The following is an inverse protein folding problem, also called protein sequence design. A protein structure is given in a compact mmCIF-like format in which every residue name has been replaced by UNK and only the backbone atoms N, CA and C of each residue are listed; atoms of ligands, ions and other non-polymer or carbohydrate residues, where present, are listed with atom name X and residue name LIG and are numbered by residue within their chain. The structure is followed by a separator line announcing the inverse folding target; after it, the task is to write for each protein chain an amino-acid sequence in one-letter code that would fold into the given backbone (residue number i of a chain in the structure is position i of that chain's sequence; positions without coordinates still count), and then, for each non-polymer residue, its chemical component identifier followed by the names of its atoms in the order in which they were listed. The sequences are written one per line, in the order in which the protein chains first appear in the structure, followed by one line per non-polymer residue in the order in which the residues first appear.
data_IF_495159959170
#
_entry.id   IF_495159959170
#
_cell.length_a   1.000
_cell.length_b   1.000
_cell.length_c   1.000
_cell.angle_alpha   90.00
_cell.angle_beta   90.00
_cell.angle_gamma   90.00
#
_symmetry.space_group_name_H-M   'P 1'
#
loop_
_entity.id
_entity.type
_entity.pdbx_description
1 polymer ?
#
# COMPACT_ATOMS: atom_id res chain seq x y z
N UNK A 1 8.69 -3.22 16.60
CA UNK A 1 7.90 -3.60 15.18
C UNK A 1 8.15 -2.18 14.30
N UNK A 2 8.52 -2.44 12.97
CA UNK A 2 8.95 -0.76 12.11
C UNK A 2 8.63 -1.47 10.80
N UNK A 3 8.03 -0.45 9.93
CA UNK A 3 8.11 -0.75 8.16
C UNK A 3 9.64 -0.72 7.72
N UNK A 4 9.79 -1.48 6.96
CA UNK A 4 10.81 -1.73 6.85
C UNK A 4 11.43 -1.05 4.98
N UNK A 5 9.81 -1.85 4.22
CA UNK A 5 9.67 -1.44 2.71
C UNK A 5 8.21 -0.85 2.30
N UNK A 6 7.40 -0.27 1.78
CA UNK A 6 6.59 -0.32 1.47
C UNK A 6 6.85 -0.58 -0.52
N UNK A 7 6.33 -1.34 -1.21
CA UNK A 7 6.57 -1.86 -2.75
C UNK A 7 5.21 -1.92 -3.53
N UNK A 8 5.15 -1.12 -4.37
CA UNK A 8 4.17 -1.22 -5.22
C UNK A 8 3.89 -1.83 -6.64
N UNK A 9 2.88 -2.41 -6.67
CA UNK A 9 2.97 -3.50 -7.85
C UNK A 9 1.67 -3.78 -8.52
N UNK A 10 1.15 -4.15 -9.69
CA UNK A 10 0.08 -4.75 -9.90
C UNK A 10 -0.37 -6.20 -9.70
N UNK A 11 0.16 -6.93 -9.07
CA UNK A 11 -0.19 -7.91 -8.52
C UNK A 11 1.01 -8.63 -7.45
N UNK A 12 0.41 -9.57 -6.21
CA UNK A 12 0.78 -10.37 -4.75
C UNK A 12 0.86 -11.72 -5.47
N UNK A 13 2.33 -12.21 -4.69
CA UNK A 13 2.36 -13.58 -4.71
C UNK A 13 1.64 -14.16 -3.71
N UNK A 14 1.73 -15.23 -3.16
CA UNK A 14 1.07 -15.83 -1.92
C UNK A 14 1.91 -15.82 -0.78
N UNK A 15 3.11 -15.13 -0.27
CA UNK A 15 3.59 -14.13 0.42
C UNK A 15 3.33 -12.90 0.63
N UNK A 16 2.36 -12.15 -0.08
CA UNK A 16 1.56 -11.09 -0.55
C UNK A 16 2.94 -9.86 -0.71
N UNK A 17 3.88 -10.35 -1.52
CA UNK A 17 4.66 -9.37 -1.34
C UNK A 17 4.59 -9.46 -3.27
N UNK A 18 4.76 -8.44 -3.76
CA UNK A 18 4.63 -7.40 -5.47
C UNK A 18 5.50 -8.09 -5.89
N UNK A 19 5.06 -8.76 -7.20
CA UNK A 19 6.21 -10.07 -8.38
C UNK A 19 6.71 -8.95 -9.19
N UNK A 20 6.17 -8.11 -9.43
CA UNK A 20 6.88 -7.07 -10.23
C UNK A 20 6.67 -5.56 -9.68
N UNK A 21 7.73 -5.23 -9.07
CA UNK A 21 7.53 -3.59 -8.80
C UNK A 21 7.34 -2.63 -9.76
N UNK A 22 6.57 -1.57 -9.48
CA UNK A 22 5.98 -0.74 -10.36
C UNK A 22 5.49 0.17 -9.59
N UNK A 23 5.81 1.99 -10.25
CA UNK A 23 5.23 3.24 -9.86
C UNK A 23 4.23 4.18 -10.87
N UNK A 24 3.97 3.10 -12.30
CA UNK A 24 3.53 3.40 -13.20
C UNK A 24 2.25 2.33 -13.37
N UNK A 25 0.71 2.60 -13.90
CA UNK A 25 -0.44 1.72 -13.62
C UNK A 25 -1.11 1.90 -14.72
N UNK A 26 -1.87 1.28 -15.16
CA UNK A 26 -2.69 1.74 -16.20
C UNK A 26 -3.82 1.49 -16.03
N UNK A 27 -5.03 2.28 -16.39
CA UNK A 27 -6.31 2.54 -16.10
C UNK A 27 -6.81 1.82 -15.76
N UNK A 28 -6.56 0.64 -15.98
CA UNK A 28 -7.77 -0.78 -15.43
C UNK A 28 -6.96 -1.39 -14.61
N UNK A 29 -5.29 -1.46 -13.90
CA UNK A 29 -5.12 -2.12 -13.07
C UNK A 29 -5.48 -1.82 -11.52
N UNK A 30 -5.23 -3.29 -10.69
CA UNK A 30 -5.13 -3.18 -9.55
C UNK A 30 -4.53 -2.61 -9.07
N UNK A 31 -4.27 -1.97 -8.22
CA UNK A 31 -2.96 -1.20 -7.46
C UNK A 31 -2.55 -2.04 -5.86
N UNK A 32 -1.12 -2.74 -5.80
CA UNK A 32 -0.88 -3.05 -4.41
C UNK A 32 -0.02 -2.62 -3.61
N UNK A 33 -0.24 -2.43 -2.49
CA UNK A 33 0.75 -1.67 -1.60
C UNK A 33 1.04 -3.25 -0.62
N UNK A 34 2.21 -3.60 -0.64
CA UNK A 34 3.21 -4.27 -0.20
C UNK A 34 3.19 -3.88 0.65
N UNK A 35 3.65 -3.82 1.93
CA UNK A 35 4.56 -3.29 2.93
C UNK A 35 5.22 -4.53 4.03
N UNK A 36 6.20 -4.38 3.79
CA UNK A 36 6.93 -4.94 5.03
C UNK A 36 7.21 -4.69 5.96
N UNK A 37 7.07 -5.20 7.11
CA UNK A 37 7.29 -4.89 8.36
C UNK A 37 8.45 -5.97 9.39
N UNK A 38 9.36 -5.41 10.20
CA UNK A 38 10.20 -6.11 10.56
C UNK A 38 9.94 -5.90 12.00
N UNK A 39 10.99 -7.11 12.81
CA UNK A 39 10.28 -7.32 14.75
C UNK A 39 9.20 -7.57 14.63
N UNK A 40 8.75 -7.40 16.09
CA UNK A 40 7.54 -8.27 16.56
C UNK A 40 6.81 -6.93 17.37
N UNK A 41 5.44 -7.41 17.17
CA UNK A 41 4.43 -6.50 18.34
C UNK A 41 3.09 -7.65 18.44
N UNK A 42 2.63 -7.36 19.22
CA UNK A 42 1.39 -8.49 20.06
C UNK A 42 -0.21 -7.65 19.34
N UNK A 43 0.05 -6.56 18.79
CA UNK A 43 -1.25 -5.69 18.56
C UNK A 43 -0.28 -4.54 17.41
N UNK A 44 -0.65 -4.32 16.38
CA UNK A 44 -0.50 -3.02 15.75
C UNK A 44 -1.13 -2.46 14.76
N UNK A 45 -1.70 -1.66 14.09
CA UNK A 45 -2.46 -0.91 13.44
C UNK A 45 -1.81 -0.67 11.88
N UNK A 46 -1.51 -0.93 10.67
CA UNK A 46 -1.14 -0.64 9.41
C UNK A 46 -2.36 0.23 8.84
N UNK A 47 -2.70 1.04 8.17
CA UNK A 47 -3.49 2.22 7.45
C UNK A 47 -2.62 2.45 6.24
N UNK A 48 -3.38 1.92 5.17
CA UNK A 48 -2.89 2.64 4.10
C UNK A 48 -4.06 3.50 3.21
N UNK A 49 -3.32 4.47 3.29
CA UNK A 49 -4.52 6.12 2.81
C UNK A 49 -3.82 6.47 1.25
N UNK A 50 -4.65 6.26 0.66
CA UNK A 50 -4.47 6.44 -1.20
C UNK A 50 -5.00 7.99 -1.32
N UNK A 51 -4.42 8.94 -2.29
CA UNK A 51 -5.14 10.14 -2.46
C UNK A 51 -4.73 10.48 -4.53
N UNK A 52 -5.37 11.26 -4.99
CA UNK A 52 -5.84 11.63 -6.11
C UNK A 52 -4.95 12.94 -6.05
N UNK A 53 -4.40 13.67 -7.31
CA UNK A 53 -3.76 15.12 -7.13
C UNK A 53 -3.68 15.25 -6.24
N UNK A 54 -4.42 16.86 -6.02
CA UNK A 54 -3.90 17.62 -4.75
C UNK A 54 -4.35 17.18 -3.10
N UNK A 55 -4.62 15.91 -3.10
CA UNK A 55 -5.07 14.94 -2.17
C UNK A 55 -6.16 14.59 -1.49
N UNK A 56 -6.80 14.37 -2.56
CA UNK A 56 -7.98 14.05 -2.88
C UNK A 56 -8.13 12.50 -2.08
N UNK A 57 -8.96 12.43 -1.21
CA UNK A 57 -8.67 10.50 -0.53
C UNK A 57 -9.55 9.69 -1.85
N UNK A 58 -9.27 8.65 -2.21
CA UNK A 58 -9.08 7.86 -3.37
C UNK A 58 -10.03 6.40 -2.02
N UNK A 59 -8.95 6.00 -1.45
CA UNK A 59 -9.22 5.05 -0.33
C UNK A 59 -8.42 5.00 0.69
N UNK A 60 -9.20 4.18 1.99
CA UNK A 60 -8.44 4.15 3.11
C UNK A 60 -8.88 3.16 3.62
N UNK A 61 -7.89 1.81 4.05
CA UNK A 61 -8.05 0.94 4.62
C UNK A 61 -6.45 0.76 5.80
N UNK A 62 -7.52 -0.11 6.48
CA UNK A 62 -6.44 -0.59 7.67
C UNK A 62 -6.94 -1.93 8.39
N UNK A 63 -6.01 -2.38 8.44
CA UNK A 63 -5.36 -4.04 9.06
C UNK A 63 -4.63 -3.85 10.58
N UNK A 64 -5.49 -4.80 11.52
CA UNK A 64 -4.59 -5.00 12.67
C UNK A 64 -3.87 -6.01 12.11
N UNK A 65 -2.38 -6.10 12.41
CA UNK A 65 -1.88 -7.09 12.33
C UNK A 65 -1.17 -7.35 14.20
N UNK A 66 -0.20 -8.79 14.13
CA UNK A 66 0.62 -9.36 15.60
C UNK A 66 1.91 -10.07 14.81
N UNK A 67 2.49 -9.54 14.29
CA UNK A 67 4.12 -10.11 13.75
C UNK A 67 4.77 -10.68 15.23
N UNK A 68 5.39 -11.55 14.42
CA UNK A 68 6.75 -12.04 15.41
C UNK A 68 8.13 -12.22 14.64
N UNK A 69 8.33 -11.43 13.81
CA UNK A 69 9.21 -11.16 13.18
C UNK A 69 9.08 -10.91 11.64
N UNK A 70 10.04 -10.88 10.74
CA UNK A 70 9.70 -10.17 9.31
C UNK A 70 8.48 -11.02 8.77
N UNK A 71 7.18 -9.62 8.43
CA UNK A 71 5.95 -10.09 7.61
C UNK A 71 5.54 -9.24 6.64
N UNK A 72 4.66 -9.44 6.23
CA UNK A 72 4.41 -8.44 4.87
C UNK A 72 2.33 -8.72 5.01
N UNK A 73 2.22 -7.43 4.75
CA UNK A 73 0.82 -7.05 4.85
C UNK A 73 0.94 -6.04 3.42
N UNK A 74 0.21 -6.93 2.66
CA UNK A 74 -0.41 -6.36 0.73
C UNK A 74 -2.05 -5.12 1.38
N UNK A 75 -2.40 -4.01 0.73
CA UNK A 75 -3.35 -3.45 0.55
C UNK A 75 -3.18 -3.13 -0.60
N UNK A 76 -4.84 -3.11 -1.26
CA UNK A 76 -5.04 -3.06 -2.77
C UNK A 76 -6.16 -1.93 -2.98
N UNK A 77 -6.03 -1.14 -4.17
CA UNK A 77 -7.06 -0.44 -4.89
C UNK A 77 -7.39 -1.36 -6.08
N UNK A 78 -8.75 -1.02 -6.41
CA UNK A 78 -9.72 -1.64 -8.01
C UNK A 78 -10.32 -0.74 -8.11
N UNK A 79 -10.83 -0.15 -9.36
CA UNK A 79 -11.48 0.82 -9.73
C UNK A 79 -12.01 0.21 -11.39
N UNK A 80 -13.37 -0.82 -11.19
CA UNK A 80 -13.93 -1.50 -12.04
C UNK A 80 -13.82 -0.53 -13.74
N UNK A 81 -14.41 0.87 -13.09
CA UNK A 81 -15.15 1.68 -14.06
C UNK A 81 -13.72 2.55 -14.52
N UNK A 82 -12.56 1.87 -14.17
CA UNK A 82 -11.20 2.80 -14.91
C UNK A 82 -11.19 3.91 -13.66
N UNK A 83 -9.36 4.53 -13.09
CA UNK A 83 -8.92 4.93 -12.73
C UNK A 83 -8.40 6.15 -13.84
N UNK A 84 -8.57 7.85 -12.96
CA UNK A 84 -8.23 8.90 -13.72
C UNK A 84 -7.05 8.87 -13.88
N UNK A 85 -6.34 9.22 -14.96
CA UNK A 85 -4.80 9.32 -15.41
C UNK A 85 -4.36 10.55 -14.18
N UNK A 86 -3.16 10.33 -13.91
CA UNK A 86 -2.32 11.35 -13.23
C UNK A 86 -1.40 10.87 -12.20
N UNK A 87 -1.61 11.65 -11.21
CA UNK A 87 -0.36 11.29 -9.93
C UNK A 87 -1.65 10.67 -8.63
N UNK A 88 -0.76 10.36 -8.28
CA UNK A 88 -1.70 9.57 -6.61
C UNK A 88 0.03 9.09 -6.23
N UNK A 89 -0.93 9.08 -4.74
CA UNK A 89 -0.36 8.84 -3.52
C UNK A 89 -0.76 8.01 -3.05
N UNK A 90 0.49 6.65 -1.82
CA UNK A 90 -0.23 5.97 -0.79
C UNK A 90 0.62 6.59 0.26
N UNK A 91 -0.31 6.71 1.44
CA UNK A 91 0.44 6.94 3.04
C UNK A 91 0.24 5.69 3.50
N UNK A 92 1.06 5.14 3.99
CA UNK A 92 1.67 4.24 5.28
C UNK A 92 1.59 4.47 6.24
N UNK A 93 0.37 4.54 7.35
CA UNK A 93 0.86 4.64 8.91
C UNK A 93 0.90 3.54 9.58
N UNK A 94 2.03 3.60 10.79
CA UNK A 94 1.82 2.25 11.97
C UNK A 94 1.33 3.09 13.20
N UNK A 95 0.15 2.78 13.68
CA UNK A 95 -0.47 3.29 15.07
C UNK A 95 -0.88 4.87 15.04
N UNK A 96 -1.30 5.03 13.64
CA UNK A 96 -2.00 6.35 13.41
C UNK A 96 -0.57 7.56 12.94
N UNK A 97 0.65 6.77 12.90
CA UNK A 97 1.68 7.75 12.53
C UNK A 97 1.99 7.13 11.27
N UNK A 98 1.87 8.29 10.40
CA UNK A 98 2.81 8.01 8.83
C UNK A 98 3.84 7.76 9.09
N UNK A 99 4.52 6.53 8.44
CA UNK A 99 5.87 5.99 8.34
C UNK A 99 6.38 5.68 7.32
N UNK A 100 5.51 5.47 5.84
CA UNK A 100 5.77 5.81 4.71
C UNK A 100 4.97 6.36 3.72
N UNK A 101 5.31 6.59 3.17
CA UNK A 101 4.71 7.00 1.52
C UNK A 101 5.55 6.86 0.38
N UNK A 102 4.79 6.72 -0.80
CA UNK A 102 4.74 6.47 -2.31
C UNK A 102 4.12 7.03 -3.50
N UNK A 103 4.77 7.38 -4.00
CA UNK A 103 4.08 8.41 -5.09
C UNK A 103 4.07 7.52 -6.18
N UNK A 104 2.83 7.50 -7.12
CA UNK A 104 2.61 6.39 -8.45
C UNK A 104 1.67 7.33 -9.35
N UNK A 105 1.97 7.07 -10.74
CA UNK A 105 1.03 7.40 -11.75
C UNK A 105 -0.01 6.58 -12.60
N UNK A 106 -1.00 6.80 -12.60
CA UNK A 106 -1.67 6.30 -13.58
C UNK A 106 -1.64 6.35 -15.15
N UNK A 107 -1.55 6.00 -16.38
CA UNK A 107 -1.79 6.67 -17.30
C UNK A 107 -2.05 5.32 -18.12
#
# INVERSE_FOLDING_TARGET
MAVASVDLGNAVGADQKVTTPATTFATTDTIYAAVATTGSAANAVLNAKWTFGDGQTVNESSQTIAPNGDAVTSFHISKPDGWPKGSYKVEISLDGKVVASKDFTVQ
#
